data_IF_515270797906
#
_entry.id   IF_515270797906
#
_cell.length_a   1.000
_cell.length_b   1.000
_cell.length_c   1.000
_cell.angle_alpha   90.00
_cell.angle_beta   90.00
_cell.angle_gamma   90.00
#
_symmetry.space_group_name_H-M   'P 1'
#
loop_
_entity.id
_entity.type
_entity.pdbx_description
1 polymer ?
#
# COMPACT_ATOMS: atom_id res chain seq x y z
N UNK A 1 5.81 17.58 -14.55
CA UNK A 1 5.52 16.69 -13.58
C UNK A 1 4.04 16.46 -13.48
N UNK A 2 3.41 15.26 -13.43
CA UNK A 2 1.94 14.67 -13.13
C UNK A 2 1.42 15.25 -11.91
N UNK A 3 0.63 15.73 -11.49
CA UNK A 3 0.14 15.95 -9.92
C UNK A 3 -0.26 14.71 -9.30
N UNK A 4 -0.79 13.39 -10.03
CA UNK A 4 -1.27 12.60 -9.67
C UNK A 4 0.47 11.82 -8.95
N UNK A 5 1.52 12.21 -10.08
CA UNK A 5 2.57 11.41 -9.57
C UNK A 5 3.13 11.64 -7.77
N UNK A 6 2.93 12.55 -7.74
CA UNK A 6 2.70 13.44 -6.09
C UNK A 6 2.21 12.67 -5.15
N UNK A 7 1.10 12.23 -5.47
CA UNK A 7 0.14 11.37 -4.50
C UNK A 7 0.90 9.73 -4.74
N UNK A 8 1.66 9.44 -5.25
CA UNK A 8 2.60 8.35 -4.72
C UNK A 8 3.87 8.48 -3.89
N UNK A 9 3.63 7.76 -3.28
CA UNK A 9 5.05 6.97 -2.14
C UNK A 9 5.18 6.16 -1.99
N UNK A 10 6.75 5.50 -1.75
CA UNK A 10 7.20 4.27 -1.20
C UNK A 10 7.71 4.49 0.06
N UNK A 11 6.94 4.04 1.39
CA UNK A 11 7.28 3.99 2.38
C UNK A 11 7.73 2.37 2.99
N UNK A 12 8.73 2.58 4.22
CA UNK A 12 9.18 1.53 4.30
C UNK A 12 8.37 0.89 5.52
N UNK A 13 7.94 -0.11 5.80
CA UNK A 13 7.37 -0.97 7.47
C UNK A 13 8.55 -1.85 7.60
N UNK A 14 8.69 -1.39 8.25
CA UNK A 14 9.92 -2.47 9.75
C UNK A 14 8.90 -2.84 10.46
N UNK A 15 8.92 -4.29 10.41
CA UNK A 15 8.18 -5.17 11.36
C UNK A 15 8.99 -4.95 13.08
N UNK A 16 8.06 -4.69 14.28
CA UNK A 16 8.42 -4.27 15.33
C UNK A 16 8.78 -5.72 15.88
N UNK A 17 7.94 -6.96 15.40
CA UNK A 17 8.25 -8.46 16.08
C UNK A 17 9.58 -8.78 15.63
N UNK A 18 10.38 -8.80 14.23
CA UNK A 18 10.70 -9.62 13.63
C UNK A 18 11.93 -8.36 12.96
N UNK A 19 13.40 -8.02 13.41
CA UNK A 19 13.79 -7.09 12.75
C UNK A 19 14.20 -7.22 11.27
N UNK A 20 13.97 -8.93 10.75
CA UNK A 20 14.13 -8.53 10.06
C UNK A 20 13.12 -8.43 8.29
N UNK A 21 12.45 -8.34 8.59
CA UNK A 21 11.19 -8.67 7.79
C UNK A 21 11.55 -6.68 7.67
N UNK A 22 11.30 -6.25 6.65
CA UNK A 22 11.48 -4.60 6.40
C UNK A 22 10.58 -4.79 4.72
N UNK A 23 9.77 -4.30 4.89
CA UNK A 23 8.91 -4.09 3.15
C UNK A 23 8.45 -2.49 2.86
N UNK A 24 8.30 -2.72 1.21
CA UNK A 24 8.52 -1.41 0.53
C UNK A 24 6.58 -0.97 0.32
N UNK A 25 5.93 -0.64 0.75
CA UNK A 25 4.32 -0.32 0.70
C UNK A 25 3.94 0.83 0.10
N UNK A 26 3.48 0.57 -1.11
CA UNK A 26 3.11 1.67 -2.23
C UNK A 26 1.80 2.36 -1.49
N UNK A 27 2.17 4.10 -1.30
CA UNK A 27 0.59 4.91 -0.71
C UNK A 27 0.48 5.36 -2.28
N UNK A 28 -1.04 4.94 -2.84
CA UNK A 28 -1.50 6.01 -3.52
C UNK A 28 -3.11 5.35 -3.45
N UNK A 29 -3.59 6.89 -3.74
CA UNK A 29 -5.47 7.52 -3.40
C UNK A 29 -5.28 6.57 -2.07
N UNK A 30 -4.84 6.91 -1.53
CA UNK A 30 -5.49 6.98 0.11
C UNK A 30 -5.50 5.98 0.54
N UNK A 31 -4.42 4.57 0.24
CA UNK A 31 -4.73 3.32 0.44
C UNK A 31 -3.31 2.96 0.42
N UNK A 32 -2.95 1.80 0.97
CA UNK A 32 -1.52 1.10 0.97
C UNK A 32 -1.91 -0.25 0.19
N UNK A 33 -0.77 -0.28 -0.57
CA UNK A 33 -0.73 -1.28 -1.70
C UNK A 33 0.93 -2.22 -1.67
N UNK A 34 0.65 -3.98 -1.72
CA UNK A 34 1.62 -4.56 -1.69
C UNK A 34 1.54 -5.64 -2.48
N UNK A 35 2.60 -5.88 -3.32
CA UNK A 35 2.66 -6.90 -4.48
C UNK A 35 2.59 -8.40 -3.54
N UNK A 36 2.30 -9.40 -4.16
CA UNK A 36 2.44 -10.93 -3.57
C UNK A 36 3.76 -11.42 -3.67
N UNK A 37 4.62 -10.45 -3.68
CA UNK A 37 5.71 -10.71 -3.48
C UNK A 37 6.55 -10.15 -1.65
N UNK A 38 6.00 -8.83 -1.86
CA UNK A 38 5.94 -8.14 -0.78
C UNK A 38 5.20 -8.73 0.77
N UNK A 39 3.83 -9.31 0.15
CA UNK A 39 3.11 -9.91 0.86
C UNK A 39 4.36 -11.11 1.36
N UNK A 40 4.43 -12.17 0.49
CA UNK A 40 5.10 -12.79 1.28
C UNK A 40 6.34 -13.11 2.27
N UNK A 41 7.21 -11.68 2.09
CA UNK A 41 7.95 -11.06 2.94
C UNK A 41 7.27 -10.83 4.14
N UNK A 42 6.38 -9.95 4.44
CA UNK A 42 5.76 -10.09 5.42
C UNK A 42 5.20 -10.45 6.17
N UNK A 43 4.63 -11.59 5.57
CA UNK A 43 3.86 -12.50 6.50
C UNK A 43 4.83 -13.96 6.55
N UNK A 44 6.50 -13.81 5.87
CA UNK A 44 6.98 -15.00 5.80
C UNK A 44 6.57 -16.13 5.17
N UNK A 45 5.89 -16.28 3.95
CA UNK A 45 5.45 -17.14 3.65
C UNK A 45 5.82 -17.24 2.54
N UNK A 46 5.50 -18.32 1.32
CA UNK A 46 5.32 -18.27 0.08
C UNK A 46 4.91 -17.79 -0.49
N UNK A 47 5.13 -17.18 -1.59
CA UNK A 47 4.42 -16.67 -2.79
C UNK A 47 3.43 -16.95 -2.83
N UNK A 48 3.43 -18.31 -3.34
CA UNK A 48 2.51 -19.51 -3.68
C UNK A 48 1.56 -19.62 -2.52
N UNK A 49 1.52 -19.63 -1.68
CA UNK A 49 0.30 -19.94 -0.60
C UNK A 49 0.13 -18.19 0.12
N UNK A 50 0.59 -17.13 -0.75
CA UNK A 50 -0.35 -16.32 -0.67
C UNK A 50 -1.39 -16.10 -2.05
N UNK A 51 -0.56 -16.44 -2.76
CA UNK A 51 -1.37 -16.98 -4.03
C UNK A 51 -2.75 -17.47 -4.10
N UNK A 52 -2.77 -18.38 -3.53
CA UNK A 52 -3.80 -19.49 -3.11
C UNK A 52 -5.08 -18.99 -2.07
N UNK A 53 -4.54 -18.08 -1.44
CA UNK A 53 -5.27 -17.44 -0.02
C UNK A 53 -5.98 -16.82 -0.79
N UNK A 54 -5.39 -15.95 -1.97
CA UNK A 54 -6.15 -14.28 -2.75
C UNK A 54 -7.07 -15.09 -3.21
N UNK A 55 -6.94 -16.25 -4.26
CA UNK A 55 -7.95 -16.72 -5.00
C UNK A 55 -8.74 -17.42 -4.10
N UNK A 56 -8.72 -17.89 -3.19
CA UNK A 56 -9.52 -18.45 -1.99
C UNK A 56 -10.53 -16.86 -1.69
N UNK A 57 -9.83 -15.69 -1.25
CA UNK A 57 -10.57 -14.44 -0.92
C UNK A 57 -11.63 -13.94 -2.31
N UNK A 58 -10.92 -14.28 -3.15
CA UNK A 58 -11.77 -13.33 -4.23
C UNK A 58 -13.00 -14.37 -4.87
N UNK A 59 -12.73 -15.87 -4.60
CA UNK A 59 -13.71 -16.89 -5.07
C UNK A 59 -15.03 -17.07 -4.44
N UNK A 60 -14.81 -16.80 -2.69
CA UNK A 60 -15.65 -16.95 -1.63
C UNK A 60 -16.54 -15.24 -1.73
N UNK A 61 -16.08 -14.58 -2.57
CA UNK A 61 -16.64 -13.16 -2.42
C UNK A 61 -16.35 -12.16 -1.03
N UNK A 62 -15.05 -12.60 -0.54
CA UNK A 62 -15.01 -12.12 0.80
C UNK A 62 -14.58 -10.68 0.36
N UNK A 63 -14.18 -10.11 -0.31
CA UNK A 63 -13.43 -9.21 -1.66
C UNK A 63 -13.65 -9.11 -2.78
N UNK A 64 -14.01 -7.69 -3.51
CA UNK A 64 -14.28 -7.95 -4.98
C UNK A 64 -12.82 -7.37 -5.70
N UNK A 65 -12.51 -8.39 -6.78
CA UNK A 65 -11.19 -8.43 -6.93
C UNK A 65 -10.98 -7.08 -7.79
N UNK A 66 -11.66 -6.66 -8.20
CA UNK A 66 -12.10 -5.40 -9.02
C UNK A 66 -12.00 -3.78 -8.65
N UNK A 67 -12.47 -3.69 -7.28
CA UNK A 67 -11.88 -3.10 -6.05
C UNK A 67 -10.09 -3.09 -5.59
N UNK A 68 -9.65 -4.64 -5.67
CA UNK A 68 -8.94 -4.77 -4.53
C UNK A 68 -7.55 -4.89 -5.21
N UNK A 69 -7.36 -5.07 -6.80
CA UNK A 69 -6.29 -5.51 -7.39
C UNK A 69 -5.92 -3.73 -8.00
N UNK A 70 -5.07 -3.64 -7.87
CA UNK A 70 -4.64 -2.57 -9.40
C UNK A 70 -2.83 -2.50 -10.12
N UNK A 71 -3.09 -2.56 -11.16
CA UNK A 71 -2.14 -3.03 -12.33
C UNK A 71 -1.35 -1.46 -12.00
N UNK A 72 0.28 -1.14 -11.91
CA UNK A 72 0.80 0.00 -11.91
C UNK A 72 2.15 -0.54 -12.42
N UNK A 73 2.30 0.23 -13.57
CA UNK A 73 3.52 0.20 -14.24
C UNK A 73 4.40 0.99 -13.33
N UNK A 74 5.37 0.02 -13.22
CA UNK A 74 6.73 0.79 -12.39
C UNK A 74 8.22 0.76 -13.19
N UNK A 75 9.13 1.18 -13.25
CA UNK A 75 10.16 1.34 -14.23
C UNK A 75 11.47 0.69 -12.60
N UNK A 76 11.81 -0.23 -13.46
CA UNK A 76 12.94 -0.73 -12.79
C UNK A 76 14.42 -1.14 -13.50
N UNK A 77 15.69 -0.92 -12.45
CA UNK A 77 16.38 -0.89 -13.23
C UNK A 77 17.37 -2.46 -13.02
N UNK A 78 17.27 -3.08 -13.93
CA UNK A 78 17.90 -4.36 -14.22
C UNK A 78 19.51 -4.29 -15.38
N UNK A 79 20.62 -4.42 -14.45
CA UNK A 79 21.75 -3.89 -14.85
C UNK A 79 21.78 -2.42 -15.35
N UNK A 80 22.34 -2.30 -16.60
CA UNK A 80 22.13 -1.07 -17.38
C UNK A 80 21.14 -0.51 -17.74
N UNK A 81 19.95 -1.32 -17.52
CA UNK A 81 19.15 -0.68 -17.90
C UNK A 81 17.83 -0.39 -17.62
N UNK A 82 16.86 0.61 -17.98
CA UNK A 82 15.73 0.34 -17.17
C UNK A 82 14.58 0.03 -18.34
N UNK A 83 14.12 -0.87 -16.88
CA UNK A 83 12.70 -1.76 -17.84
C UNK A 83 11.41 -1.22 -16.98
N UNK A 84 10.42 -0.91 -18.05
CA UNK A 84 9.02 -0.60 -17.68
C UNK A 84 8.29 -2.00 -17.60
N UNK A 85 8.02 -2.35 -16.15
CA UNK A 85 7.37 -3.41 -15.73
C UNK A 85 5.91 -2.59 -15.18
N UNK A 86 4.86 -3.92 -15.54
CA UNK A 86 3.70 -3.91 -14.69
C UNK A 86 3.21 -4.21 -13.94
N UNK A 87 3.60 -3.99 -12.26
CA UNK A 87 2.97 -4.97 -11.07
C UNK A 87 1.77 -5.04 -10.90
N UNK A 88 1.47 -6.25 -10.43
CA UNK A 88 0.16 -6.14 -9.47
C UNK A 88 0.11 -5.95 -8.03
N UNK A 89 -0.68 -5.24 -7.44
CA UNK A 89 -0.49 -4.55 -6.49
C UNK A 89 -1.88 -4.85 -5.75
N UNK A 90 -2.17 -5.40 -4.49
CA UNK A 90 -2.85 -5.65 -3.66
C UNK A 90 -3.64 -4.40 -2.56
N UNK A 91 -4.80 -4.08 -2.42
CA UNK A 91 -4.92 -3.31 -1.00
C UNK A 91 -5.28 -3.86 0.36
N UNK A 92 -4.88 -2.89 1.27
CA UNK A 92 -4.78 -2.96 2.27
C UNK A 92 -5.72 -4.18 2.88
N UNK A 93 -6.99 -4.23 2.59
CA UNK A 93 -7.82 -5.02 2.70
C UNK A 93 -7.52 -6.62 2.36
N UNK A 94 -6.91 -6.62 1.14
CA UNK A 94 -6.39 -7.38 0.87
C UNK A 94 -4.89 -8.61 1.39
N UNK A 95 -4.46 -7.67 1.85
CA UNK A 95 -3.48 -7.48 2.79
C UNK A 95 -3.80 -8.47 4.18
N UNK A 96 -4.59 -7.27 4.63
CA UNK A 96 -4.99 -8.26 6.27
C UNK A 96 -5.73 -9.29 5.74
N UNK A 97 -6.81 -8.96 4.59
CA UNK A 97 -7.48 -10.71 5.02
C UNK A 97 -6.41 -11.82 4.55
N UNK A 98 -5.35 -12.00 3.82
CA UNK A 98 -4.53 -12.95 3.60
C UNK A 98 -3.48 -12.73 4.82
N UNK A 99 -3.32 -11.94 5.66
CA UNK A 99 -2.59 -11.95 6.63
C UNK A 99 -3.33 -12.70 8.17
N UNK A 100 -4.66 -12.47 8.35
CA UNK A 100 -4.78 -13.25 8.81
C UNK A 100 -5.34 -14.38 8.67
N UNK A 101 -4.72 -15.44 7.45
CA UNK A 101 -5.44 -16.43 7.21
C UNK A 101 -3.52 -17.17 7.76
N UNK A 102 -2.50 -16.53 7.15
CA UNK A 102 -1.17 -16.84 7.44
C UNK A 102 -0.13 -16.77 8.70
N UNK A 103 -0.54 -15.58 9.14
CA UNK A 103 0.28 -14.82 10.51
C UNK A 103 -0.24 -13.91 11.07
N UNK A 104 -1.28 -14.38 12.05
CA UNK A 104 -2.48 -13.07 12.46
C UNK A 104 -1.36 -11.94 13.30
N UNK A 105 0.00 -12.12 13.54
CA UNK A 105 0.02 -11.13 14.46
C UNK A 105 0.87 -10.26 13.89
N UNK A 106 1.93 -10.54 12.77
CA UNK A 106 1.91 -9.57 11.79
C UNK A 106 0.84 -9.10 10.64
N UNK A 107 -0.28 -9.52 10.77
CA UNK A 107 -1.29 -8.71 10.15
C UNK A 107 -1.54 -7.90 10.95
N UNK A 108 -1.61 -8.25 12.39
CA UNK A 108 -2.41 -7.02 13.24
C UNK A 108 -1.66 -5.80 13.36
N UNK A 109 -0.40 -6.07 13.79
CA UNK A 109 0.72 -5.43 13.54
C UNK A 109 0.88 -4.49 12.43
N UNK A 110 0.95 -4.94 11.08
CA UNK A 110 0.92 -4.44 10.14
C UNK A 110 -0.17 -3.04 9.79
N UNK A 111 -1.52 -3.83 10.34
CA UNK A 111 -2.77 -2.93 10.32
C UNK A 111 -2.92 -1.98 10.70
N UNK A 112 -2.40 -2.25 12.25
CA UNK A 112 -1.88 -1.08 13.48
C UNK A 112 -0.93 0.27 12.73
N UNK A 113 0.33 -0.08 12.04
CA UNK A 113 0.91 0.73 11.61
C UNK A 113 -0.06 0.96 10.17
N UNK A 114 -0.31 0.38 9.64
CA UNK A 114 -1.19 1.03 8.46
C UNK A 114 -2.32 2.15 8.63
N UNK A 115 -2.80 1.60 9.12
CA UNK A 115 -4.31 2.54 10.54
C UNK A 115 -3.50 4.02 10.59
N UNK A 116 -2.72 3.91 11.39
CA UNK A 116 -2.03 5.51 11.95
C UNK A 116 -1.03 6.13 10.87
N UNK A 117 -0.68 5.19 9.93
CA UNK A 117 0.24 6.11 8.71
C UNK A 117 -0.78 6.63 7.79
N UNK A 118 -2.13 6.15 7.69
CA UNK A 118 -2.51 6.44 6.56
C UNK A 118 -3.64 7.85 7.41
N UNK A 119 -3.17 7.63 8.36
CA UNK A 119 -4.09 9.00 8.96
C UNK A 119 -3.23 10.27 9.06
N UNK A 120 -1.83 10.07 9.61
CA UNK A 120 -1.31 11.11 9.49
C UNK A 120 -0.93 11.42 7.70
N UNK A 121 -0.89 10.48 6.72
CA UNK A 121 -0.63 10.69 5.45
C UNK A 121 -1.54 11.78 4.96
N UNK A 122 -2.91 11.16 4.83
CA UNK A 122 -4.36 11.95 5.03
C UNK A 122 -3.95 13.54 5.41
N UNK A 123 -3.82 13.69 6.68
CA UNK A 123 -3.91 14.63 7.58
C UNK A 123 -2.63 15.58 7.11
N UNK A 124 -1.59 15.36 6.87
CA UNK A 124 -0.30 15.51 6.27
C UNK A 124 -0.78 16.52 4.63
N UNK A 125 -1.56 15.60 3.82
CA UNK A 125 -2.06 15.94 2.81
C UNK A 125 -2.86 17.46 2.58
N UNK A 126 -3.92 17.16 3.72
CA UNK A 126 -5.06 18.15 4.16
C UNK A 126 -4.52 19.28 4.41
N UNK A 127 -3.68 19.21 5.18
CA UNK A 127 -2.75 20.67 5.31
C UNK A 127 -2.45 20.71 4.50
N UNK A 128 -1.66 20.37 3.58
CA UNK A 128 -0.62 21.22 2.55
C UNK A 128 -1.75 21.69 2.01
N UNK A 129 -2.65 20.93 0.97
CA UNK A 129 -3.96 21.89 0.33
C UNK A 129 -4.32 22.66 0.95
N UNK A 130 -4.75 23.20 2.36
CA UNK A 130 -4.86 24.33 2.93
C UNK A 130 -3.92 25.73 3.08
N UNK A 131 -2.28 25.04 2.90
CA UNK A 131 -1.21 26.36 2.55
C UNK A 131 -1.21 26.26 0.95
N UNK A 132 -1.93 25.81 0.01
CA UNK A 132 -1.56 26.04 -1.24
C UNK A 132 -2.50 26.95 -1.25
N UNK A 133 -3.76 26.46 -0.60
CA UNK A 133 -5.10 27.83 -0.89
C UNK A 133 -5.09 29.38 -0.17
N UNK A 134 -3.99 29.00 1.24
CA UNK A 134 -3.85 30.35 1.48
C UNK A 134 -2.93 31.04 0.76
N UNK A 135 -1.91 30.12 0.13
CA UNK A 135 -1.13 31.57 -0.65
C UNK A 135 -1.32 31.25 -1.97
N UNK A 136 -2.30 30.91 -2.65
CA UNK A 136 -2.91 30.99 -3.79
C UNK A 136 -4.57 32.02 -3.55
N UNK A 137 -5.53 31.78 -4.54
CA UNK A 137 -6.82 31.33 -4.25
C UNK A 137 -7.22 31.17 -2.69
N UNK A 138 -7.93 32.53 -2.10
CA UNK A 138 -8.18 32.57 -0.83
C UNK A 138 -9.59 31.84 -0.73
N UNK A 139 -9.74 30.25 -0.47
CA UNK A 139 -11.05 29.59 0.25
C UNK A 139 -10.87 28.43 0.26
N UNK A 140 -9.50 27.97 0.97
CA UNK A 140 -9.24 26.94 1.93
C UNK A 140 -9.26 26.84 3.29
N UNK A 141 -9.02 28.20 3.46
CA UNK A 141 -9.69 28.49 5.13
C UNK A 141 -10.04 27.44 5.99
N UNK A 142 -11.11 27.72 5.14
CA UNK A 142 -12.16 26.80 6.18
C UNK A 142 -12.37 24.90 6.25
N UNK A 143 -11.72 24.88 5.63
CA UNK A 143 -11.19 23.41 5.32
C UNK A 143 -11.44 22.42 6.57
N UNK A 144 -11.10 23.07 7.23
CA UNK A 144 -11.54 22.49 8.91
C UNK A 144 -13.01 22.45 9.19
#
# INVERSE_FOLDING_TARGET
>A
MNIIENLKDLIIYQSQCNENISVEVLYDSEDFWLTQKSMSKLFDVEVNTINYHLKEIFETHELEENRTIRKIRTVQKEGNREVSRKLTFYSLDAIIAVGYRVNSKQATDFRIWATNTLKEYIKKGFVLNDELLKNGPKFGKDYF
#
